data_IF_418493627695
#
_entry.id   IF_418493627695
#
_cell.length_a   1.000
_cell.length_b   1.000
_cell.length_c   1.000
_cell.angle_alpha   90.00
_cell.angle_beta   90.00
_cell.angle_gamma   90.00
#
_symmetry.space_group_name_H-M   'P 1'
#
loop_
_entity.id
_entity.type
_entity.pdbx_description
1 polymer ?
#
# COMPACT_ATOMS: atom_id res chain seq x y z
N UNK A 1 22.94 -15.08 -12.93
CA UNK A 1 21.98 -14.12 -12.70
C UNK A 1 20.67 -14.72 -11.87
N UNK A 2 20.19 -14.05 -10.92
CA UNK A 2 19.49 -14.64 -9.92
C UNK A 2 18.11 -14.36 -10.89
N UNK A 3 17.06 -14.96 -11.37
CA UNK A 3 15.56 -14.99 -11.81
C UNK A 3 15.04 -14.05 -11.42
N UNK A 4 14.38 -12.83 -12.15
CA UNK A 4 13.57 -12.07 -12.13
C UNK A 4 12.24 -12.76 -10.86
N UNK A 5 12.21 -12.08 -9.38
CA UNK A 5 11.03 -12.84 -9.15
C UNK A 5 9.89 -12.35 -9.36
N UNK A 6 9.55 -12.77 -10.40
CA UNK A 6 7.99 -12.43 -10.90
C UNK A 6 6.90 -12.40 -9.73
N UNK A 7 6.45 -11.24 -9.13
CA UNK A 7 5.44 -11.14 -8.38
C UNK A 7 4.09 -11.25 -9.00
N UNK A 8 3.30 -12.56 -8.80
CA UNK A 8 2.25 -13.21 -9.40
C UNK A 8 1.45 -12.51 -8.17
N UNK A 9 1.29 -11.28 -8.50
CA UNK A 9 -0.50 -10.68 -8.29
C UNK A 9 -1.18 -11.67 -8.29
N UNK A 10 -2.33 -11.80 -7.48
CA UNK A 10 -3.36 -12.55 -7.75
C UNK A 10 -4.47 -11.35 -8.18
N UNK A 11 -5.66 -11.44 -9.33
CA UNK A 11 -6.50 -10.81 -10.10
C UNK A 11 -7.39 -10.34 -8.76
N UNK A 12 -7.84 -9.54 -9.03
CA UNK A 12 -9.09 -8.74 -7.78
C UNK A 12 -10.22 -9.57 -8.41
N UNK A 13 -11.33 -9.37 -7.86
CA UNK A 13 -12.65 -9.29 -8.33
C UNK A 13 -12.68 -7.93 -8.76
N UNK A 14 -13.71 -7.97 -10.39
CA UNK A 14 -14.40 -7.27 -11.09
C UNK A 14 -14.98 -5.86 -10.09
N UNK A 15 -14.71 -4.92 -10.26
CA UNK A 15 -14.55 -3.54 -10.00
C UNK A 15 -13.71 -3.17 -8.99
N UNK A 16 -13.30 -4.09 -8.07
CA UNK A 16 -11.72 -3.45 -7.00
C UNK A 16 -10.76 -2.95 -7.91
N UNK A 17 -10.56 -2.07 -7.26
CA UNK A 17 -9.11 -1.82 -7.59
C UNK A 17 -8.23 -2.30 -6.31
N UNK A 18 -7.13 -2.52 -6.74
CA UNK A 18 -6.05 -3.08 -5.85
C UNK A 18 -4.48 -1.53 -5.71
N UNK A 19 -4.35 -1.94 -4.25
CA UNK A 19 -3.19 -0.61 -3.86
C UNK A 19 -2.41 -1.28 -3.25
N UNK A 20 -1.33 -2.01 -3.47
CA UNK A 20 -0.44 -2.49 -3.26
C UNK A 20 0.95 -1.73 -2.85
N UNK A 21 1.24 -1.62 -1.49
CA UNK A 21 2.36 -0.77 -0.95
C UNK A 21 3.39 -1.39 -0.71
N UNK A 22 4.40 -0.80 -0.79
CA UNK A 22 6.11 -1.44 -0.56
C UNK A 22 6.93 -0.60 0.22
N UNK A 23 7.64 -0.65 1.24
CA UNK A 23 8.21 0.39 1.74
C UNK A 23 9.95 0.49 1.79
N UNK A 24 10.55 1.50 1.76
CA UNK A 24 11.78 1.94 1.71
C UNK A 24 12.25 2.56 2.75
N UNK A 25 12.90 1.39 3.68
CA UNK A 25 14.33 2.50 4.60
C UNK A 25 15.58 2.69 4.39
N UNK A 26 16.42 3.51 4.12
CA UNK A 26 17.57 3.75 4.39
C UNK A 26 17.68 4.71 5.71
N UNK A 27 18.71 4.21 6.65
CA UNK A 27 18.94 4.29 8.27
C UNK A 27 17.73 5.10 8.60
N UNK A 28 17.60 6.41 8.78
CA UNK A 28 16.90 7.27 9.63
C UNK A 28 15.26 8.01 8.68
N UNK A 29 15.89 7.96 7.16
CA UNK A 29 14.53 7.97 5.94
C UNK A 29 13.94 7.01 6.00
N UNK A 30 12.41 7.38 5.75
CA UNK A 30 11.66 6.45 5.55
C UNK A 30 10.87 7.25 3.78
N UNK A 31 10.68 6.42 3.12
CA UNK A 31 9.93 6.56 1.72
C UNK A 31 8.92 5.41 1.58
N UNK A 32 7.78 5.24 0.61
CA UNK A 32 6.70 4.32 0.54
C UNK A 32 6.77 4.62 -0.60
N UNK A 33 6.69 3.22 -1.34
CA UNK A 33 6.06 3.11 -2.82
C UNK A 33 4.82 2.83 -3.06
N UNK A 34 3.83 2.89 -3.90
CA UNK A 34 2.71 2.51 -4.28
C UNK A 34 2.15 2.38 -5.62
N UNK A 35 1.83 0.72 -5.74
CA UNK A 35 1.26 0.87 -7.03
C UNK A 35 -0.16 0.56 -7.03
N UNK A 36 -1.45 1.06 -8.40
CA UNK A 36 -2.20 0.89 -7.91
C UNK A 36 -2.79 -0.58 -9.23
N UNK A 37 -3.57 -1.29 -9.14
CA UNK A 37 -3.56 -2.43 -10.28
C UNK A 37 -5.21 -2.22 -10.59
N UNK A 38 -5.78 -2.24 -11.73
CA UNK A 38 -7.24 -3.15 -12.11
C UNK A 38 -7.39 -3.92 -12.04
N UNK A 39 -8.66 -4.27 -11.69
CA UNK A 39 -9.38 -5.67 -11.63
C UNK A 39 -8.62 -6.68 -12.54
N UNK A 40 -7.99 -6.44 -13.34
CA UNK A 40 -7.24 -7.24 -15.09
C UNK A 40 -5.85 -7.44 -14.63
N UNK A 41 -5.54 -6.97 -13.13
CA UNK A 41 -3.99 -6.95 -12.64
C UNK A 41 -2.91 -6.02 -13.48
N UNK A 42 -3.85 -5.17 -14.34
CA UNK A 42 -2.92 -3.95 -15.36
C UNK A 42 -2.83 -2.95 -14.23
N UNK A 43 -1.54 -2.42 -14.84
CA UNK A 43 -1.11 -1.48 -14.03
C UNK A 43 -1.48 0.21 -14.53
N UNK A 44 -2.44 0.25 -13.43
CA UNK A 44 -3.10 1.58 -13.14
C UNK A 44 -2.64 2.65 -13.02
N UNK A 45 -1.84 3.18 -11.90
CA UNK A 45 -0.86 4.35 -11.55
C UNK A 45 -0.09 3.45 -10.20
N UNK A 46 1.44 4.54 -10.35
CA UNK A 46 2.49 3.84 -9.19
C UNK A 46 2.77 5.51 -9.28
N UNK A 47 3.55 5.32 -7.84
CA UNK A 47 4.38 6.77 -7.17
C UNK A 47 4.77 6.51 -6.19
N UNK A 48 5.54 7.41 -5.58
CA UNK A 48 6.43 7.11 -4.06
C UNK A 48 6.37 8.42 -3.36
N UNK A 49 5.95 8.30 -2.13
CA UNK A 49 5.65 9.83 -1.30
C UNK A 49 7.70 9.24 -0.37
N UNK A 50 8.05 10.37 0.44
CA UNK A 50 9.46 10.47 0.75
C UNK A 50 8.68 11.22 2.06
N UNK A 51 9.38 10.54 2.68
CA UNK A 51 8.52 11.15 4.31
C UNK A 51 10.04 12.12 5.10
N UNK A 52 10.93 12.10 4.49
CA UNK A 52 12.36 12.03 5.35
C UNK A 52 12.50 11.37 6.46
N UNK A 53 12.86 11.91 7.12
CA UNK A 53 13.15 11.34 9.18
C UNK A 53 12.08 11.27 9.58
N UNK A 54 11.16 9.81 9.48
CA UNK A 54 10.29 9.55 10.09
C UNK A 54 10.17 8.58 9.93
N UNK A 55 9.62 7.64 11.20
CA UNK A 55 9.39 6.20 11.56
C UNK A 55 8.79 5.71 10.87
N UNK A 56 8.98 4.18 9.92
CA UNK A 56 8.59 3.84 9.40
C UNK A 56 7.05 3.04 9.58
N UNK A 57 6.84 3.33 11.22
CA UNK A 57 5.46 2.88 11.69
C UNK A 57 4.80 3.71 11.62
N UNK A 58 4.83 5.40 11.49
CA UNK A 58 3.77 6.31 10.66
C UNK A 58 4.00 6.99 9.50
N UNK A 59 5.38 6.49 8.78
CA UNK A 59 4.98 6.59 7.22
C UNK A 59 3.98 5.70 6.32
N UNK A 60 3.97 5.00 6.82
CA UNK A 60 3.62 3.96 6.55
C UNK A 60 2.00 3.59 6.63
N UNK A 61 1.19 3.53 7.94
CA UNK A 61 -0.33 4.41 8.28
C UNK A 61 -0.73 5.53 7.41
N UNK A 62 0.53 6.74 7.59
CA UNK A 62 -0.24 8.08 6.86
C UNK A 62 0.69 7.98 4.71
N UNK A 63 0.84 6.76 4.41
CA UNK A 63 1.07 6.70 2.90
C UNK A 63 -0.65 5.79 2.90
N UNK A 64 -1.10 4.57 3.38
CA UNK A 64 -2.16 4.20 2.87
C UNK A 64 -3.43 4.91 3.35
N UNK A 65 -3.45 5.61 4.03
CA UNK A 65 -4.63 6.68 4.47
C UNK A 65 -4.93 7.47 3.19
N UNK A 66 -3.60 8.37 2.76
CA UNK A 66 -3.50 9.04 1.93
C UNK A 66 -3.70 8.72 0.72
N UNK A 67 -3.56 7.28 -0.25
CA UNK A 67 -3.80 6.77 -0.86
C UNK A 67 -5.40 6.26 -0.71
N UNK A 68 -5.65 5.58 0.31
CA UNK A 68 -7.51 5.28 0.01
C UNK A 68 -8.16 6.92 0.03
N UNK A 69 -7.73 7.68 0.77
CA UNK A 69 -8.49 9.03 0.31
C UNK A 69 -8.65 9.31 -1.04
N UNK A 70 -7.18 9.19 -1.57
CA UNK A 70 -6.89 9.48 -3.42
C UNK A 70 -7.95 8.89 -4.08
N UNK A 71 -8.58 7.26 -3.76
CA UNK A 71 -9.10 6.23 -4.33
C UNK A 71 -10.31 6.65 -3.80
N UNK A 72 -10.79 6.93 -2.92
CA UNK A 72 -12.74 7.77 -2.62
C UNK A 72 -12.59 8.83 -3.38
N UNK A 73 -11.71 9.87 -3.76
CA UNK A 73 -12.09 11.03 -4.56
C UNK A 73 -12.00 10.93 -5.66
N UNK A 74 -11.18 9.48 -6.35
CA UNK A 74 -11.64 9.55 -7.65
C UNK A 74 -12.39 8.44 -7.76
N UNK A 75 -13.61 8.31 -6.65
CA UNK A 75 -14.99 7.62 -7.27
C UNK A 75 -14.65 6.00 -7.14
N UNK A 76 -13.46 5.33 -6.53
CA UNK A 76 -13.56 4.41 -6.66
C UNK A 76 -14.08 3.97 -5.15
N UNK A 77 -15.34 2.77 -5.04
CA UNK A 77 -15.88 1.91 -4.29
C UNK A 77 -15.61 0.78 -3.90
N UNK A 78 -14.81 0.03 -4.71
CA UNK A 78 -13.81 -1.22 -4.21
C UNK A 78 -12.20 -1.55 -4.13
N UNK A 79 -12.15 -1.46 -2.66
CA UNK A 79 -10.80 -1.22 -2.78
C UNK A 79 -10.05 -2.74 -2.34
N UNK A 80 -8.99 -2.67 -2.47
CA UNK A 80 -8.45 -4.11 -2.37
C UNK A 80 -6.69 -3.55 -1.14
N UNK A 81 -6.62 -3.44 -0.33
CA UNK A 81 -5.38 -3.22 0.11
C UNK A 81 -4.50 -4.17 0.79
N UNK A 82 -3.17 -4.06 -0.30
CA UNK A 82 -2.57 -5.07 0.25
C UNK A 82 -0.90 -4.52 0.40
N UNK A 83 -0.35 -4.89 1.56
CA UNK A 83 0.86 -4.30 2.02
C UNK A 83 1.35 -5.89 3.49
N UNK A 84 2.75 -5.26 3.62
CA UNK A 84 3.08 -6.15 4.82
C UNK A 84 3.39 -5.58 5.86
N UNK A 85 2.56 -4.56 6.30
CA UNK A 85 2.32 -3.78 7.53
C UNK A 85 1.48 -5.11 8.65
N UNK A 86 1.79 -5.84 8.92
CA UNK A 86 0.46 -6.73 10.00
C UNK A 86 0.41 -5.72 11.15
N UNK A 87 0.98 -4.72 11.22
CA UNK A 87 0.56 -3.72 12.55
C UNK A 87 -0.85 -3.23 12.05
N UNK A 88 -0.61 -2.49 10.83
CA UNK A 88 -1.48 -1.66 10.44
C UNK A 88 -3.10 -2.17 10.12
N UNK A 89 -2.87 -3.36 9.94
CA UNK A 89 -3.94 -4.67 9.15
C UNK A 89 -4.12 -4.74 10.56
N UNK A 90 -3.91 -4.98 11.65
CA UNK A 90 -4.50 -5.40 12.87
C UNK A 90 -5.30 -4.43 13.51
N UNK A 91 -4.48 -2.87 12.89
CA UNK A 91 -4.86 -1.85 13.87
C UNK A 91 -6.68 -1.21 12.92
N UNK A 92 -6.68 -1.60 11.40
CA UNK A 92 -7.83 -1.34 11.06
C UNK A 92 -8.64 -2.40 11.29
N UNK A 93 -8.65 -3.41 11.41
CA UNK A 93 -9.48 -4.69 11.60
C UNK A 93 -9.93 -4.54 13.16
N UNK A 94 -9.67 -3.66 14.37
CA UNK A 94 -9.92 -3.50 15.72
C UNK A 94 -9.35 -4.23 16.29
N UNK A 95 -7.81 -5.18 15.68
CA UNK A 95 -7.28 -6.43 16.66
C UNK A 95 -6.15 -5.56 17.93
N UNK A 96 -5.69 -4.05 17.23
CA UNK A 96 -4.79 -4.07 18.24
C UNK A 96 -5.39 -3.80 19.43
N UNK A 97 -5.03 -4.11 20.72
CA UNK A 97 -4.65 -3.24 21.87
C UNK A 97 -3.85 -2.36 22.13
N UNK A 98 -4.93 -1.31 22.61
CA UNK A 98 -3.84 -0.06 23.37
C UNK A 98 -3.44 -0.11 24.53
N UNK A 99 -2.23 -0.53 24.61
CA UNK A 99 -1.49 -0.45 26.19
C UNK A 99 -2.42 0.35 26.83
#
# INVERSE_FOLDING_TARGET
LPLPHYINWHLSPIEFIKINFDKFKITQRSATRFIILDFTSKFFSTGASNFGETLILIAKPTATRNRVHMAIRSAYRYLIIEGDNKILIKAVRGETHAP
#
